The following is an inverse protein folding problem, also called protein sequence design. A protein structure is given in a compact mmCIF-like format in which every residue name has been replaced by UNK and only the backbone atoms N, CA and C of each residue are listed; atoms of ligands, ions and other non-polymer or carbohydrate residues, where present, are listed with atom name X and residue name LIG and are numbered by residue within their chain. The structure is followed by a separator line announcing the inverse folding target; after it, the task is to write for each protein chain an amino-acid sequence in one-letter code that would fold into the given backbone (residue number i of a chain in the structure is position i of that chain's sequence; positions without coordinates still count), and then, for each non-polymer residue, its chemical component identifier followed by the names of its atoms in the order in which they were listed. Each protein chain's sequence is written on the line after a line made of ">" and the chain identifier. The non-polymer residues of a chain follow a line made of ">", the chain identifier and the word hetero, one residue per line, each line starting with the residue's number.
data_IF_575846138935
#
_entry.id   IF_575846138935
#
_cell.length_a   1.000
_cell.length_b   1.000
_cell.length_c   1.000
_cell.angle_alpha   90.00
_cell.angle_beta   90.00
_cell.angle_gamma   90.00
#
_symmetry.space_group_name_H-M   'P 1'
#
loop_
_entity.id
_entity.type
_entity.pdbx_description
1 polymer ?
#
# COMPACT_ATOMS: atom_id res chain seq x y z
N UNK A 1 -5.81 -10.60 -35.33
CA UNK A 1 -5.90 -8.98 -34.65
C UNK A 1 -6.90 -9.41 -33.87
N UNK A 2 -7.24 -8.80 -32.39
CA UNK A 2 -8.02 -9.20 -30.95
C UNK A 2 -7.38 -10.35 -30.22
N UNK A 3 -6.23 -9.74 -29.71
CA UNK A 3 -5.82 -10.08 -28.33
C UNK A 3 -7.04 -9.61 -27.28
N UNK A 4 -7.97 -10.52 -26.38
CA UNK A 4 -8.60 -10.49 -25.28
C UNK A 4 -8.26 -12.18 -24.47
N UNK A 5 -6.86 -12.29 -24.23
CA UNK A 5 -6.63 -13.03 -23.14
C UNK A 5 -6.70 -12.58 -21.56
N UNK A 6 -7.94 -12.08 -20.76
CA UNK A 6 -8.56 -11.70 -19.56
C UNK A 6 -9.26 -13.02 -18.85
N UNK A 7 -9.03 -12.83 -17.89
CA UNK A 7 -8.96 -14.17 -17.12
C UNK A 7 -8.39 -15.97 -17.14
N UNK A 8 -6.86 -15.60 -16.22
CA UNK A 8 -6.17 -16.20 -15.68
C UNK A 8 -5.50 -15.80 -14.96
N UNK A 9 -5.59 -15.06 -13.95
CA UNK A 9 -5.33 -15.08 -12.94
C UNK A 9 -5.47 -14.62 -11.54
N UNK A 10 -7.01 -15.62 -11.04
CA UNK A 10 -7.61 -15.23 -10.00
C UNK A 10 -7.23 -17.00 -8.72
N UNK A 11 -6.48 -16.98 -9.46
CA UNK A 11 -5.51 -18.46 -8.59
C UNK A 11 -4.25 -18.21 -7.96
N UNK A 12 -3.81 -17.86 -6.79
CA UNK A 12 -3.28 -17.49 -5.77
C UNK A 12 -4.42 -17.06 -4.66
N UNK A 13 -4.86 -17.77 -4.14
CA UNK A 13 -5.54 -17.34 -2.53
C UNK A 13 -4.55 -17.67 -1.85
N UNK A 14 -4.19 -16.83 -0.87
CA UNK A 14 -2.81 -16.71 -0.07
C UNK A 14 -1.98 -15.81 0.02
N UNK A 15 -2.31 -15.01 0.91
CA UNK A 15 -1.60 -13.71 1.15
C UNK A 15 -1.40 -11.93 0.77
N UNK A 16 -2.53 -11.92 0.04
CA UNK A 16 -2.95 -10.51 -0.27
C UNK A 16 -4.78 -10.22 -0.41
N UNK A 17 -5.34 -10.36 0.91
CA UNK A 17 -6.44 -9.85 0.34
C UNK A 17 -6.65 -8.27 1.06
N UNK A 18 -7.03 -7.69 -0.16
CA UNK A 18 -7.08 -6.04 -0.43
C UNK A 18 -8.20 -5.99 0.85
N UNK A 19 -7.85 -5.46 2.11
CA UNK A 19 -8.91 -4.98 3.07
C UNK A 19 -9.40 -2.88 2.90
N UNK A 20 -10.43 -2.97 2.83
CA UNK A 20 -10.97 -1.02 3.11
C UNK A 20 -11.04 -0.86 4.45
N UNK A 21 -10.19 -0.26 4.86
CA UNK A 21 -9.87 0.69 6.15
C UNK A 21 -10.75 1.41 5.79
N UNK A 22 -12.29 1.69 6.78
CA UNK A 22 -13.11 3.08 6.49
C UNK A 22 -12.29 4.45 7.64
N UNK A 23 -11.07 3.94 8.38
CA UNK A 23 -10.39 4.98 9.12
C UNK A 23 -9.33 5.41 8.29
N UNK A 24 -9.21 5.19 7.70
CA UNK A 24 -7.78 5.24 6.61
C UNK A 24 -8.18 5.96 5.02
N UNK A 25 -9.28 5.97 4.56
CA UNK A 25 -9.66 6.96 3.34
C UNK A 25 -9.71 8.28 3.86
N UNK A 26 -9.52 8.99 5.07
CA UNK A 26 -9.43 10.57 5.05
C UNK A 26 -7.69 10.96 5.43
N UNK A 27 -7.36 11.81 4.56
CA UNK A 27 -6.00 12.16 4.72
C UNK A 27 -5.19 12.11 3.55
N UNK A 28 -3.95 11.43 3.49
CA UNK A 28 -3.24 11.54 2.70
C UNK A 28 -3.44 10.02 1.67
N UNK A 29 -3.26 10.14 0.42
CA UNK A 29 -3.46 8.89 0.04
C UNK A 29 -2.58 7.50 0.11
N UNK A 30 -1.33 7.74 0.35
CA UNK A 30 -0.56 6.34 0.37
C UNK A 30 -0.33 6.55 2.10
N UNK A 31 -0.68 5.91 2.81
CA UNK A 31 -0.23 5.14 4.12
C UNK A 31 0.58 4.48 4.47
N UNK A 32 2.02 4.87 5.16
CA UNK A 32 2.89 3.06 5.41
C UNK A 32 2.68 3.31 6.75
N UNK A 33 2.26 2.44 7.55
CA UNK A 33 2.11 1.30 9.01
C UNK A 33 3.45 1.33 9.36
N UNK A 34 4.10 1.93 10.07
CA UNK A 34 5.63 1.37 10.63
C UNK A 34 5.82 1.40 12.10
N UNK A 35 6.41 0.54 12.42
CA UNK A 35 7.12 0.17 13.93
C UNK A 35 8.69 0.60 14.10
N UNK A 36 8.87 0.62 15.27
CA UNK A 36 10.65 1.02 15.27
C UNK A 36 11.48 0.10 14.75
N UNK A 37 10.93 -0.90 14.17
CA UNK A 37 12.48 -2.09 13.39
C UNK A 37 12.83 -1.14 12.17
N UNK A 38 13.93 -2.40 11.89
CA UNK A 38 14.57 -2.40 10.78
C UNK A 38 14.22 -2.29 9.75
N UNK A 39 13.50 -3.76 9.95
CA UNK A 39 12.39 -3.82 8.58
C UNK A 39 11.32 -2.95 8.57
N UNK A 40 10.81 -1.98 9.20
CA UNK A 40 9.99 -1.03 8.98
C UNK A 40 10.78 0.29 8.23
N UNK A 41 11.56 0.19 8.54
CA UNK A 41 12.74 1.42 7.88
C UNK A 41 12.68 1.13 6.43
N UNK A 42 13.35 0.01 6.49
CA UNK A 42 13.48 -0.57 4.46
C UNK A 42 12.32 -0.87 3.81
N UNK A 43 10.99 -0.74 4.48
CA UNK A 43 9.59 -0.42 3.61
C UNK A 43 9.45 0.79 3.08
N UNK A 44 9.61 1.91 3.91
CA UNK A 44 9.56 2.95 4.18
C UNK A 44 10.32 4.00 3.01
N UNK A 45 11.81 3.48 3.17
CA UNK A 45 12.52 3.83 2.26
C UNK A 45 12.39 3.42 0.91
N UNK A 46 11.81 2.11 0.32
CA UNK A 46 11.28 1.40 -0.05
C UNK A 46 9.80 2.22 -1.57
N UNK A 47 8.77 2.44 -0.51
CA UNK A 47 7.64 3.38 -0.61
C UNK A 47 8.68 4.84 -1.16
N UNK A 48 9.44 5.53 -0.53
CA UNK A 48 9.87 6.63 -1.27
C UNK A 48 10.27 6.39 -2.47
N UNK A 49 10.93 5.48 -2.65
CA UNK A 49 11.94 5.32 -4.04
C UNK A 49 10.75 4.67 -4.78
N UNK A 50 9.84 4.15 -4.89
CA UNK A 50 8.74 4.07 -5.58
C UNK A 50 7.87 4.81 -5.97
N UNK A 51 7.66 5.96 -4.73
CA UNK A 51 7.04 7.10 -5.29
C UNK A 51 7.49 8.06 -6.35
N UNK A 52 8.66 8.36 -5.99
CA UNK A 52 9.89 9.15 -6.28
C UNK A 52 9.63 8.85 -7.93
N UNK A 53 9.86 7.37 -8.36
CA UNK A 53 10.01 6.45 -9.59
C UNK A 53 8.82 6.68 -10.52
N UNK A 54 7.46 6.59 -9.55
CA UNK A 54 6.30 7.13 -9.94
C UNK A 54 5.75 8.58 -10.03
N UNK A 55 6.80 9.47 -9.98
CA UNK A 55 6.55 11.07 -9.64
C UNK A 55 5.18 11.06 -8.98
N UNK A 56 4.79 10.81 -8.04
CA UNK A 56 4.10 10.84 -6.56
C UNK A 56 4.52 11.78 -5.99
N UNK A 57 4.15 13.03 -5.74
CA UNK A 57 4.41 13.44 -4.78
C UNK A 57 4.22 13.35 -3.50
N UNK A 58 5.80 13.22 -2.63
CA UNK A 58 5.51 13.09 -0.80
C UNK A 58 4.52 13.88 -0.25
N UNK A 59 3.54 15.00 -0.47
CA UNK A 59 2.47 15.11 -0.18
C UNK A 59 1.15 14.09 0.31
N UNK A 60 1.57 13.28 -0.53
CA UNK A 60 0.30 12.52 -0.38
C UNK A 60 1.29 11.09 0.17
N UNK A 61 2.20 10.79 1.12
CA UNK A 61 2.46 9.83 2.11
C UNK A 61 2.49 10.54 3.42
N UNK A 62 2.01 10.10 4.18
CA UNK A 62 2.12 9.85 5.71
C UNK A 62 1.95 8.62 6.07
N UNK A 63 3.33 8.92 7.19
CA UNK A 63 3.81 7.77 7.68
C UNK A 63 3.13 7.66 9.52
N UNK A 64 2.51 6.54 9.66
CA UNK A 64 1.97 6.30 10.96
C UNK A 64 2.69 5.35 11.65
N UNK A 65 3.47 6.11 13.04
CA UNK A 65 4.58 5.52 13.96
C UNK A 65 3.81 5.04 15.06
N UNK A 66 2.39 5.17 15.16
CA UNK A 66 1.24 5.31 16.36
C UNK A 66 0.48 4.04 16.36
N UNK A 67 1.31 2.65 17.00
CA UNK A 67 0.94 1.64 17.44
C UNK A 67 -0.54 1.58 17.70
N UNK A 68 -1.02 2.75 18.59
CA UNK A 68 -2.43 2.69 19.44
C UNK A 68 -3.51 3.41 17.83
N UNK A 69 -2.89 4.11 17.11
CA UNK A 69 -3.91 4.25 15.76
C UNK A 69 -3.92 2.98 14.98
N UNK A 70 -2.42 2.17 14.37
CA UNK A 70 -2.40 0.44 13.74
C UNK A 70 -3.33 -0.54 14.47
N UNK A 71 -3.50 -0.41 15.66
CA UNK A 71 -4.45 -1.23 16.42
C UNK A 71 -5.88 -0.99 15.93
N UNK A 72 -6.01 0.18 16.47
CA UNK A 72 -7.78 0.85 15.85
C UNK A 72 -7.93 0.50 14.58
N UNK A 73 -6.85 0.38 13.55
CA UNK A 73 -7.69 0.06 12.40
C UNK A 73 -7.59 -1.33 12.29
N UNK A 74 -7.68 -2.30 13.03
CA UNK A 74 -7.51 -3.60 12.92
C UNK A 74 -6.12 -4.21 12.58
N UNK A 75 -5.13 -3.04 11.92
CA UNK A 75 -3.61 -4.05 11.81
C UNK A 75 -2.78 -4.73 12.68
N UNK A 76 -2.27 -5.55 12.92
CA UNK A 76 -1.87 -6.29 14.16
C UNK A 76 -0.26 -6.53 13.78
N UNK A 77 -0.59 -6.57 12.69
CA UNK A 77 1.22 -7.16 11.53
C UNK A 77 1.36 -5.83 10.41
N UNK A 78 2.44 -5.51 11.37
CA UNK A 78 3.21 -4.46 10.87
C UNK A 78 4.72 -4.93 10.23
N UNK A 79 5.54 -4.51 9.16
CA UNK A 79 5.00 -2.92 8.44
C UNK A 79 3.67 -3.40 7.77
N UNK A 80 3.08 -2.68 7.37
CA UNK A 80 1.80 -2.29 6.63
C UNK A 80 1.97 -1.10 5.69
N UNK A 81 0.86 -0.91 4.23
CA UNK A 81 0.98 -0.16 3.35
C UNK A 81 -0.57 -0.27 2.69
N UNK A 82 -1.13 0.96 3.01
CA UNK A 82 -2.55 1.79 2.40
C UNK A 82 -2.36 2.37 1.31
N UNK A 83 -3.44 2.59 0.13
CA UNK A 83 -3.19 3.45 -0.44
C UNK A 83 -4.52 3.67 -0.63
N UNK A 84 -4.77 4.48 -0.84
CA UNK A 84 -6.56 5.08 -1.21
C UNK A 84 -7.35 4.27 -0.50
N UNK A 85 -7.00 3.91 1.28
CA UNK A 85 -7.68 3.79 1.99
C UNK A 85 -8.02 2.11 2.19
N UNK A 86 -6.84 1.29 1.40
CA UNK A 86 -6.90 0.05 0.82
C UNK A 86 -5.65 -0.32 1.55
N UNK A 87 -6.07 -1.61 2.46
CA UNK A 87 -4.61 -2.19 2.91
C UNK A 87 -4.03 -2.83 1.87
N UNK A 88 -3.24 -2.70 1.30
CA UNK A 88 -2.36 -3.68 0.04
C UNK A 88 -1.55 -4.48 0.27
N UNK A 89 -0.78 -4.34 1.83
CA UNK A 89 0.48 -5.52 2.20
C UNK A 89 0.43 -5.28 3.55
N UNK A 90 0.36 -5.81 4.93
CA UNK A 90 0.87 -5.99 6.37
C UNK A 90 1.82 -7.53 6.18
N UNK A 91 2.76 -7.04 7.36
CA UNK A 91 3.71 -8.24 7.55
C UNK A 91 4.68 -7.99 6.61
N UNK A 92 5.00 -7.16 5.32
CA UNK A 92 6.05 -8.28 4.60
C UNK A 92 6.49 -6.68 4.04
N UNK A 93 7.73 -6.73 3.79
CA UNK A 93 8.55 -5.79 2.96
C UNK A 93 8.96 -6.03 1.32
N UNK A 94 7.73 -4.91 1.16
CA UNK A 94 7.80 -4.80 -0.34
C UNK A 94 8.83 -4.08 -0.91
N UNK A 95 9.52 -5.06 -2.66
CA UNK A 95 10.34 -4.02 -3.01
C UNK A 95 9.60 -3.31 -4.08
N UNK A 96 10.64 -2.33 -4.49
CA UNK A 96 10.49 -1.06 -5.44
C UNK A 96 9.28 -1.49 -6.62
N UNK A 97 9.76 -2.90 -7.26
CA UNK A 97 9.29 -3.55 -8.16
C UNK A 97 7.72 -3.78 -7.77
N UNK A 98 8.08 -4.11 -7.18
CA UNK A 98 6.36 -4.85 -6.03
C UNK A 98 5.54 -3.60 -5.83
N UNK A 99 5.95 -2.26 -5.36
CA UNK A 99 5.72 -1.09 -5.16
C UNK A 99 4.84 0.09 -6.39
N UNK A 100 5.59 -0.24 -7.41
CA UNK A 100 5.29 0.48 -8.57
C UNK A 100 4.29 -0.31 -8.68
N UNK A 101 3.48 -1.08 -9.50
CA UNK A 101 2.20 -1.42 -10.04
C UNK A 101 1.04 -1.02 -8.68
N UNK A 102 1.62 -1.12 -7.67
CA UNK A 102 0.30 -1.29 -6.74
C UNK A 102 -0.35 0.29 -6.39
N UNK A 103 1.18 1.69 -6.73
CA UNK A 103 0.92 2.86 -6.75
C UNK A 103 0.29 3.39 -7.82
N UNK A 104 0.40 2.55 -9.32
CA UNK A 104 -0.32 3.04 -9.86
C UNK A 104 -1.33 2.29 -10.25
N UNK A 105 -1.43 1.20 -9.95
CA UNK A 105 -2.95 0.44 -10.05
C UNK A 105 -3.97 0.97 -9.07
N UNK A 106 -4.06 2.02 -8.37
CA UNK A 106 -4.40 3.08 -7.58
C UNK A 106 -4.36 3.91 -7.96
N UNK A 107 -4.04 4.84 -8.76
CA UNK A 107 -4.17 6.30 -9.41
C UNK A 107 -4.94 6.35 -10.17
N UNK A 108 -5.63 5.34 -10.90
CA UNK A 108 -7.09 5.87 -11.71
C UNK A 108 -7.96 7.15 -10.91
N UNK A 109 -8.16 8.35 -11.00
CA UNK A 109 -9.09 9.00 -10.60
C UNK A 109 -10.65 8.33 -10.13
N UNK A 110 -11.14 7.74 -9.02
CA UNK A 110 -12.39 7.98 -9.40
C UNK A 110 -13.04 9.13 -9.73
N UNK A 111 -13.36 8.97 -11.02
CA UNK A 111 -14.59 9.72 -11.87
C UNK A 111 -15.92 8.73 -11.74
N UNK A 112 -16.69 9.18 -11.42
CA UNK A 112 -18.13 8.40 -11.29
C UNK A 112 -18.54 8.18 -10.40
#
# INVERSE_FOLDING_TARGET
>A
MAFIKINSILKKRGQNEVRIIPAAVNGARIKVLVGSCAHCAKLRDNVIAAMKQANIPETELETISDLVKITRMGIITTPALIVDGKLLCCGKVLSIEELLPLLKQNSEPKAE
#
